data_IF_054235621999
#
_entry.id   IF_054235621999
#
_cell.length_a   1.000
_cell.length_b   1.000
_cell.length_c   1.000
_cell.angle_alpha   90.00
_cell.angle_beta   90.00
_cell.angle_gamma   90.00
#
_symmetry.space_group_name_H-M   'P 1'
#
loop_
_entity.id
_entity.type
_entity.pdbx_description
1 polymer ?
#
# COMPACT_ATOMS: atom_id res chain seq x y z
N UNK A 1 -22.87 11.09 6.54
CA UNK A 1 -22.48 10.87 7.69
C UNK A 1 -20.92 10.89 7.73
N UNK A 2 -20.14 12.20 8.11
CA UNK A 2 -19.00 13.09 8.11
C UNK A 2 -18.37 11.98 8.72
N UNK A 3 -16.89 11.28 8.12
CA UNK A 3 -16.04 10.57 8.35
C UNK A 3 -15.12 11.94 8.94
N UNK A 4 -14.87 12.12 10.13
CA UNK A 4 -14.05 12.53 10.69
C UNK A 4 -12.35 11.99 11.27
N UNK A 5 -11.21 12.48 10.13
CA UNK A 5 -10.32 11.66 9.80
C UNK A 5 -9.28 12.78 10.87
N UNK A 6 -9.28 12.51 11.86
CA UNK A 6 -7.63 13.61 12.53
C UNK A 6 -6.78 12.26 12.70
N UNK A 7 -5.94 12.25 11.93
CA UNK A 7 -4.55 11.52 11.54
C UNK A 7 -3.49 12.06 12.54
N UNK A 8 -2.82 10.81 13.33
CA UNK A 8 -2.23 11.14 14.05
C UNK A 8 -2.27 11.12 14.99
N UNK A 9 -2.64 9.74 15.73
CA UNK A 9 -2.55 9.70 17.33
C UNK A 9 -1.22 10.21 17.95
N UNK A 10 -1.19 11.39 18.29
CA UNK A 10 -0.59 11.81 19.45
C UNK A 10 0.15 10.59 20.71
N UNK A 11 1.02 9.96 20.61
CA UNK A 11 1.15 9.01 22.22
C UNK A 11 1.07 9.85 22.96
N UNK A 12 0.35 9.77 24.67
CA UNK A 12 0.68 10.38 25.70
C UNK A 12 2.11 9.77 25.90
N UNK A 13 2.82 10.94 26.49
CA UNK A 13 4.32 10.66 27.13
C UNK A 13 3.77 9.76 28.00
N UNK A 14 4.51 8.37 27.96
CA UNK A 14 4.75 7.41 29.45
C UNK A 14 4.39 5.92 28.86
N UNK A 15 6.04 5.44 28.13
CA UNK A 15 6.78 4.75 28.89
C UNK A 15 7.62 4.56 27.65
N UNK A 16 9.08 4.84 28.34
CA UNK A 16 10.65 4.83 27.51
C UNK A 16 10.74 2.91 27.63
N UNK A 17 10.44 2.74 26.64
CA UNK A 17 10.80 1.86 25.71
C UNK A 17 11.61 1.58 24.51
N UNK A 18 12.54 1.56 24.13
CA UNK A 18 12.88 1.95 22.82
C UNK A 18 12.44 0.88 21.92
N UNK A 19 12.44 1.60 20.35
CA UNK A 19 12.30 1.15 19.00
C UNK A 19 12.66 -0.10 18.92
N UNK A 20 11.52 -1.23 18.29
CA UNK A 20 12.32 -2.76 18.13
C UNK A 20 13.60 -2.72 17.04
N UNK A 21 13.45 -2.24 16.40
CA UNK A 21 14.22 -2.22 15.34
C UNK A 21 14.71 -0.63 15.16
N UNK A 22 15.91 -0.45 14.86
CA UNK A 22 16.58 1.22 14.75
C UNK A 22 15.66 1.71 13.74
N UNK A 23 15.34 2.98 13.81
CA UNK A 23 14.57 3.68 13.14
C UNK A 23 16.16 5.09 12.86
N UNK A 24 15.02 5.33 11.82
CA UNK A 24 16.39 6.16 10.85
C UNK A 24 15.17 7.74 10.26
N UNK A 25 16.33 9.00 9.55
CA UNK A 25 15.24 9.56 8.31
C UNK A 25 16.27 9.63 7.30
N UNK A 26 14.80 9.68 6.33
CA UNK A 26 15.79 9.80 4.60
C UNK A 26 15.10 11.01 4.47
N UNK A 27 16.23 11.51 3.43
CA UNK A 27 16.01 12.70 2.37
C UNK A 27 15.06 12.63 1.47
N UNK A 28 14.47 13.87 0.99
CA UNK A 28 13.94 14.19 -0.87
C UNK A 28 14.50 13.24 -1.53
N UNK A 29 13.32 11.94 -2.32
CA UNK A 29 13.98 11.66 -3.37
C UNK A 29 14.34 12.07 -4.50
N UNK A 30 14.10 13.46 -4.63
CA UNK A 30 14.32 14.64 -6.44
C UNK A 30 12.80 13.82 -6.90
N UNK A 31 12.24 12.89 -6.76
CA UNK A 31 10.62 12.92 -7.90
C UNK A 31 9.43 13.24 -6.94
N UNK A 32 8.89 14.54 -7.56
CA UNK A 32 8.00 15.04 -6.97
C UNK A 32 6.63 14.07 -6.44
N UNK A 33 6.94 13.13 -7.11
CA UNK A 33 5.70 12.03 -6.84
C UNK A 33 5.89 10.70 -5.21
N UNK A 34 7.07 10.72 -5.27
CA UNK A 34 7.68 9.81 -4.36
C UNK A 34 7.82 11.12 -2.93
N UNK A 35 8.71 12.44 -3.52
CA UNK A 35 8.17 13.07 -1.97
C UNK A 35 6.43 13.63 -1.65
N UNK A 36 5.85 13.63 -2.34
CA UNK A 36 4.61 13.86 -2.01
C UNK A 36 4.19 13.12 -0.50
N UNK A 37 4.54 11.05 -0.36
CA UNK A 37 4.14 10.58 0.19
C UNK A 37 5.42 9.89 0.91
N UNK A 38 6.25 10.78 1.06
CA UNK A 38 7.70 10.05 1.80
C UNK A 38 7.57 11.34 3.39
N UNK A 39 7.23 10.40 4.53
CA UNK A 39 7.32 11.10 6.18
C UNK A 39 8.51 11.84 6.05
N UNK A 40 9.71 11.21 5.56
CA UNK A 40 11.01 11.25 6.03
C UNK A 40 12.00 10.58 6.91
N UNK A 41 10.63 9.37 7.62
CA UNK A 41 11.38 8.54 8.39
C UNK A 41 11.23 7.08 8.13
N UNK A 42 12.12 6.33 8.13
CA UNK A 42 12.49 5.20 7.71
C UNK A 42 13.00 4.04 8.55
N UNK A 43 12.79 2.79 8.21
CA UNK A 43 13.48 1.78 9.51
C UNK A 43 15.19 1.80 8.87
N UNK A 44 16.07 1.88 9.98
CA UNK A 44 17.22 1.69 9.52
C UNK A 44 17.87 0.83 10.27
N UNK A 45 16.94 -0.41 8.58
CA UNK A 45 17.26 -2.15 9.10
C UNK A 45 17.19 -2.28 8.21
N UNK A 46 18.07 -3.35 7.58
CA UNK A 46 17.94 -4.00 5.94
C UNK A 46 17.19 -5.48 6.13
N UNK A 47 16.52 -5.39 7.72
CA UNK A 47 15.49 -6.93 7.85
C UNK A 47 14.41 -6.10 8.99
N UNK A 48 12.88 -6.25 8.81
CA UNK A 48 12.04 -5.99 9.77
C UNK A 48 11.42 -7.45 9.98
N UNK A 49 10.73 -7.15 10.95
CA UNK A 49 9.89 -8.25 11.64
C UNK A 49 8.52 -7.91 11.64
N UNK A 50 7.22 -8.80 11.55
CA UNK A 50 5.67 -8.77 12.20
C UNK A 50 5.05 -9.42 12.31
N UNK A 51 4.29 -9.14 13.27
CA UNK A 51 3.84 -10.23 14.34
C UNK A 51 2.06 -9.22 14.44
N UNK A 52 1.35 -10.59 14.71
CA UNK A 52 -0.06 -10.55 15.46
C UNK A 52 -0.62 -10.67 16.25
N UNK A 53 -0.15 -9.56 17.28
CA UNK A 53 -0.40 -9.94 18.73
C UNK A 53 -1.55 -10.32 19.26
N UNK A 54 -1.55 -11.51 20.09
CA UNK A 54 -2.97 -11.87 20.59
C UNK A 54 -3.54 -11.93 21.68
N UNK A 55 -2.70 -10.64 22.91
CA UNK A 55 -2.94 -10.58 23.96
C UNK A 55 -2.31 -9.08 24.55
N UNK A 56 -2.99 -8.26 25.12
CA UNK A 56 -3.24 -6.81 25.50
C UNK A 56 -1.45 -6.65 26.01
N UNK A 57 -0.75 -7.59 27.09
CA UNK A 57 0.35 -8.36 27.65
C UNK A 57 1.70 -7.96 26.49
N UNK A 58 1.86 -7.90 25.01
CA UNK A 58 2.33 -7.96 24.08
C UNK A 58 2.54 -6.37 23.78
N UNK A 59 2.15 -5.57 24.21
CA UNK A 59 1.94 -3.71 24.28
C UNK A 59 2.75 -3.75 25.58
N UNK A 60 3.57 -2.74 25.69
CA UNK A 60 4.39 -2.51 26.96
C UNK A 60 3.85 -1.15 28.14
N UNK A 61 3.23 -0.43 26.32
CA UNK A 61 2.25 0.93 26.43
C UNK A 61 0.83 0.67 26.71
N UNK A 62 0.68 2.17 27.48
CA UNK A 62 -1.09 2.24 27.43
C UNK A 62 -1.63 2.66 26.54
N UNK A 63 -3.02 2.35 26.10
CA UNK A 63 -3.51 2.94 25.12
C UNK A 63 -4.83 2.07 24.49
N UNK A 64 -4.16 2.15 23.11
CA UNK A 64 -5.12 1.05 22.26
C UNK A 64 -5.57 0.20 22.72
N UNK A 65 -4.31 -0.83 23.77
CA UNK A 65 -3.89 -2.18 24.27
C UNK A 65 -5.90 -2.39 25.15
N UNK A 66 -5.38 -1.38 25.65
CA UNK A 66 -6.76 -1.13 26.71
C UNK A 66 -8.30 -0.90 26.74
N UNK A 67 -8.20 -0.65 25.08
CA UNK A 67 -9.69 -0.50 24.95
C UNK A 67 -10.38 -1.18 23.99
N UNK A 68 -10.76 -2.18 24.37
CA UNK A 68 -11.23 -3.14 23.74
C UNK A 68 -10.76 -4.53 22.44
N UNK A 69 -9.11 -3.76 22.75
CA UNK A 69 -7.80 -4.88 22.48
C UNK A 69 -8.73 -6.32 21.94
N UNK A 70 -8.16 -6.62 20.57
CA UNK A 70 -8.31 -8.02 19.80
C UNK A 70 -7.30 -8.39 18.79
N UNK A 71 -7.05 -9.42 18.87
CA UNK A 71 -6.12 -10.03 17.80
C UNK A 71 -6.82 -9.86 16.58
N UNK A 72 -6.32 -9.32 15.51
CA UNK A 72 -6.91 -9.08 14.02
C UNK A 72 -7.38 -10.60 13.77
N UNK A 73 -8.19 -10.41 13.20
CA UNK A 73 -8.80 -11.75 12.06
C UNK A 73 -7.89 -12.29 11.18
N UNK A 74 -8.09 -13.74 10.89
CA UNK A 74 -6.83 -13.99 10.14
C UNK A 74 -7.36 -13.69 8.68
N UNK A 75 -8.00 -12.77 8.46
CA UNK A 75 -8.16 -12.09 6.90
C UNK A 75 -7.72 -11.25 6.50
N UNK A 76 -7.22 -10.62 7.96
CA UNK A 76 -6.45 -9.58 7.82
C UNK A 76 -5.03 -9.88 8.20
N UNK A 77 -5.06 -10.84 8.52
CA UNK A 77 -3.33 -11.31 8.96
C UNK A 77 -2.63 -11.85 7.80
N UNK A 78 -3.53 -12.37 6.46
CA UNK A 78 -3.18 -13.17 5.06
C UNK A 78 -3.07 -11.99 4.13
N UNK A 79 -3.89 -10.75 4.42
CA UNK A 79 -3.81 -9.51 3.81
C UNK A 79 -2.23 -8.80 4.32
N UNK A 80 -2.50 -8.75 5.79
CA UNK A 80 -0.79 -8.05 5.91
C UNK A 80 0.39 -8.86 5.16
N UNK A 81 0.08 -10.41 5.25
CA UNK A 81 1.61 -11.22 4.90
C UNK A 81 1.90 -11.07 3.16
N UNK A 82 0.39 -10.98 2.35
CA UNK A 82 0.52 -10.79 0.97
C UNK A 82 1.19 -9.57 0.69
N UNK A 83 1.33 -8.46 1.43
CA UNK A 83 1.35 -7.12 1.03
C UNK A 83 3.34 -6.41 1.63
N UNK A 84 3.34 -7.74 2.75
CA UNK A 84 4.87 -7.58 3.29
C UNK A 84 6.02 -8.61 2.72
N UNK A 85 5.25 -9.91 2.72
CA UNK A 85 6.01 -11.15 2.88
C UNK A 85 6.20 -12.08 1.13
N UNK A 86 6.89 -11.86 0.78
CA UNK A 86 7.55 -12.72 -1.03
C UNK A 86 7.40 -14.12 -0.60
N UNK A 87 7.26 -14.35 0.78
CA UNK A 87 7.77 -16.02 0.93
C UNK A 87 5.75 -16.20 1.04
N UNK A 88 5.01 -15.46 1.45
CA UNK A 88 3.32 -15.50 1.84
C UNK A 88 3.41 -15.62 0.38
N UNK A 89 2.50 -17.20 -0.38
CA UNK A 89 1.75 -16.97 -1.71
C UNK A 89 2.31 -17.75 -2.46
N UNK A 90 2.67 -17.67 -3.65
CA UNK A 90 3.05 -17.80 -4.90
C UNK A 90 3.91 -17.19 -6.04
N UNK A 91 4.86 -17.29 -6.50
CA UNK A 91 5.68 -16.51 -7.04
C UNK A 91 5.34 -15.38 -7.81
N UNK A 92 4.37 -15.72 -8.62
CA UNK A 92 3.30 -14.38 -9.11
C UNK A 92 2.83 -13.74 -8.58
N UNK A 93 3.44 -13.60 -7.22
CA UNK A 93 2.57 -12.57 -6.30
C UNK A 93 4.04 -11.30 -5.37
N UNK A 94 4.96 -12.01 -6.06
CA UNK A 94 6.14 -11.50 -5.35
C UNK A 94 6.50 -10.07 -5.57
N UNK A 95 6.14 -9.71 -6.69
CA UNK A 95 6.54 -8.38 -7.26
C UNK A 95 5.39 -7.35 -6.93
N UNK A 96 4.27 -7.72 -6.25
CA UNK A 96 3.54 -6.63 -5.15
C UNK A 96 3.62 -6.86 -3.96
N UNK A 97 4.95 -7.58 -3.20
CA UNK A 97 5.05 -7.18 -1.69
C UNK A 97 5.93 -6.37 -1.52
N UNK A 98 6.24 -5.87 -0.45
CA UNK A 98 7.19 -4.98 0.27
C UNK A 98 8.59 -5.45 -0.21
N UNK A 99 8.64 -6.52 0.64
CA UNK A 99 10.03 -7.54 -0.03
C UNK A 99 10.49 -7.56 -1.65
N UNK A 100 9.51 -7.77 -2.56
CA UNK A 100 9.66 -7.94 -4.01
C UNK A 100 9.60 -6.96 -4.88
N UNK A 101 9.17 -5.51 -3.90
CA UNK A 101 9.26 -4.27 -4.26
C UNK A 101 10.84 -3.83 -3.97
N UNK A 102 11.39 -3.75 -3.08
CA UNK A 102 12.68 -3.61 -2.04
C UNK A 102 13.50 -4.54 -1.81
N UNK A 103 14.61 -4.01 -1.41
CA UNK A 103 15.32 -4.63 -0.83
C UNK A 103 15.69 -5.64 0.75
N UNK A 104 14.23 -5.00 1.13
CA UNK A 104 14.02 -4.70 2.72
C UNK A 104 13.43 -6.75 3.04
N UNK A 105 14.48 -7.07 3.30
CA UNK A 105 13.87 -8.50 4.25
C UNK A 105 12.57 -8.52 4.94
N UNK A 106 11.98 -8.95 4.67
CA UNK A 106 10.88 -9.34 5.82
C UNK A 106 10.56 -10.80 6.23
N UNK A 107 10.08 -10.47 7.45
CA UNK A 107 10.10 -12.18 8.03
C UNK A 107 9.08 -11.93 9.57
N UNK A 108 7.94 -12.99 9.75
CA UNK A 108 7.32 -13.24 10.73
C UNK A 108 8.08 -13.43 12.06
N UNK A 109 7.71 -11.98 13.12
CA UNK A 109 8.46 -12.42 14.31
C UNK A 109 7.71 -12.34 15.85
N UNK A 110 8.51 -11.95 16.97
CA UNK A 110 7.37 -12.52 18.30
C UNK A 110 6.49 -11.33 18.18
N UNK A 111 5.54 -11.86 18.53
CA UNK A 111 4.54 -10.99 19.54
C UNK A 111 4.69 -9.42 19.72
N UNK A 112 5.61 -9.64 20.65
CA UNK A 112 6.09 -8.68 21.32
C UNK A 112 7.30 -7.27 20.77
N UNK A 113 8.17 -8.03 20.56
CA UNK A 113 9.30 -7.98 19.94
C UNK A 113 9.26 -7.28 18.07
N UNK A 114 8.20 -7.74 17.46
CA UNK A 114 8.32 -7.49 16.23
C UNK A 114 7.91 -5.93 16.19
N UNK A 115 8.86 -6.07 14.82
CA UNK A 115 9.41 -4.09 14.34
C UNK A 115 7.66 -3.57 13.68
N UNK A 116 6.99 -4.02 13.40
CA UNK A 116 5.41 -3.57 12.92
C UNK A 116 4.63 -4.63 13.23
N UNK A 117 3.59 -4.68 13.96
CA UNK A 117 2.26 -5.05 14.67
C UNK A 117 1.10 -4.69 14.35
N UNK A 118 0.19 -5.78 14.31
CA UNK A 118 -1.30 -5.88 14.01
C UNK A 118 -2.21 -6.40 14.72
N UNK A 119 -2.98 -4.86 15.87
CA UNK A 119 -3.82 -5.04 16.53
C UNK A 119 -5.08 -4.45 16.26
N UNK A 120 -6.16 -5.05 16.96
CA UNK A 120 -7.47 -4.40 17.06
C UNK A 120 -7.97 -3.54 18.24
N UNK A 121 -8.02 -2.12 18.21
CA UNK A 121 -8.98 -1.60 19.45
C UNK A 121 -9.99 -0.39 18.43
N UNK A 122 -11.09 -0.31 20.07
CA UNK A 122 -12.30 0.60 19.61
C UNK A 122 -11.48 2.09 19.76
N UNK A 123 -9.99 2.33 19.98
CA UNK A 123 -9.62 3.67 19.93
C UNK A 123 -9.59 3.58 18.32
N UNK A 124 -8.93 2.81 17.48
CA UNK A 124 -8.60 2.97 16.39
C UNK A 124 -10.31 3.20 15.37
N UNK A 125 -11.52 3.20 16.17
CA UNK A 125 -12.69 4.04 15.28
C UNK A 125 -12.29 4.97 15.11
N UNK A 126 -12.76 5.35 13.88
CA UNK A 126 -14.30 4.24 12.80
C UNK A 126 -13.08 3.41 11.78
N UNK A 127 -12.00 3.71 11.84
CA UNK A 127 -11.35 3.06 10.62
C UNK A 127 -9.74 2.05 11.20
N UNK A 128 -9.09 2.80 11.41
CA UNK A 128 -7.38 2.37 11.23
C UNK A 128 -6.68 3.52 11.54
N UNK A 129 -5.24 3.44 11.95
CA UNK A 129 -4.00 4.28 12.12
C UNK A 129 -3.23 3.33 12.04
N UNK A 130 -2.26 3.96 11.84
CA UNK A 130 -0.39 3.74 11.90
C UNK A 130 0.39 3.93 12.91
N UNK A 131 1.60 3.97 13.55
CA UNK A 131 2.79 5.07 14.44
C UNK A 131 3.64 4.94 13.00
N UNK A 132 4.81 5.36 12.58
CA UNK A 132 5.79 5.78 11.89
C UNK A 132 6.78 4.94 12.04
N UNK A 133 7.63 4.46 11.69
CA UNK A 133 9.18 4.19 12.04
C UNK A 133 10.16 4.91 13.05
N UNK A 134 9.25 5.62 13.70
CA UNK A 134 10.06 6.74 14.72
C UNK A 134 11.08 6.03 16.12
N UNK A 135 11.43 6.71 16.91
CA UNK A 135 11.46 6.61 18.42
C UNK A 135 10.81 6.17 19.47
N UNK A 136 10.05 5.05 19.99
CA UNK A 136 9.72 4.54 20.91
C UNK A 136 8.87 2.98 20.84
N UNK A 137 8.10 2.48 21.59
CA UNK A 137 7.88 1.32 21.72
C UNK A 137 6.97 1.07 20.42
N UNK A 138 5.68 1.66 20.31
CA UNK A 138 4.65 1.94 19.63
C UNK A 138 4.80 1.87 17.92
N UNK A 139 6.49 2.28 17.65
CA UNK A 139 6.81 2.64 16.46
C UNK A 139 6.39 0.86 15.75
N UNK A 140 6.05 1.22 14.36
CA UNK A 140 5.67 0.22 13.74
C UNK A 140 4.22 -0.52 13.75
N UNK A 141 3.14 0.33 15.16
CA UNK A 141 2.56 -0.44 15.52
C UNK A 141 0.84 -0.02 14.45
N UNK A 142 0.34 -0.62 14.02
CA UNK A 142 -1.02 -0.94 13.21
C UNK A 142 -2.29 -0.68 14.08
N UNK A 143 -2.91 -0.24 14.24
CA UNK A 143 -4.24 -0.46 14.98
C UNK A 143 -5.69 -0.28 13.99
N UNK A 144 -6.34 -1.32 13.96
CA UNK A 144 -7.55 -1.21 13.25
C UNK A 144 -8.76 -1.10 14.11
N UNK A 145 -10.04 -0.65 13.92
CA UNK A 145 -10.97 -0.32 14.39
C UNK A 145 -12.00 -1.26 14.41
N UNK A 146 -13.20 -1.76 15.10
CA UNK A 146 -13.85 -2.78 14.95
C UNK A 146 -15.10 -2.82 14.35
N UNK A 147 -14.81 -1.95 13.07
CA UNK A 147 -15.82 -2.14 11.86
C UNK A 147 -16.14 -3.27 11.35
N UNK A 148 -17.40 -3.88 10.88
CA UNK A 148 -17.38 -5.06 9.86
C UNK A 148 -16.65 -5.00 8.47
N UNK A 149 -16.70 -3.94 8.06
CA UNK A 149 -16.39 -3.42 6.76
C UNK A 149 -14.67 -3.83 6.75
N UNK A 150 -13.99 -4.04 7.64
CA UNK A 150 -12.42 -4.37 7.46
C UNK A 150 -12.59 -5.70 8.16
N UNK A 151 -13.00 -6.45 7.70
CA UNK A 151 -12.62 -8.02 8.35
C UNK A 151 -12.21 -9.14 7.28
N UNK A 152 -12.71 -8.06 5.82
CA UNK A 152 -12.51 -8.95 4.55
C UNK A 152 -11.99 -8.43 3.60
N UNK A 153 -10.28 -8.02 3.69
CA UNK A 153 -9.74 -7.27 2.98
C UNK A 153 -9.26 -8.34 1.57
N UNK A 154 -9.82 -8.40 0.64
CA UNK A 154 -9.49 -8.19 -0.79
C UNK A 154 -9.07 -7.50 -1.58
N UNK A 155 -8.09 -7.94 -2.43
CA UNK A 155 -7.58 -6.69 -3.50
C UNK A 155 -8.60 -6.16 -4.33
N UNK A 156 -8.46 -4.81 -3.98
CA UNK A 156 -9.67 -3.86 -4.61
C UNK A 156 -10.89 -3.87 -3.94
N UNK A 157 -10.80 -4.17 -2.73
CA UNK A 157 -11.86 -3.94 -1.56
C UNK A 157 -11.61 -2.53 -0.64
N UNK A 158 -12.13 -1.96 -0.17
CA UNK A 158 -11.89 -0.59 1.15
C UNK A 158 -11.13 -1.17 1.74
N UNK A 159 -11.47 -2.37 3.01
CA UNK A 159 -10.47 -2.96 3.75
C UNK A 159 -9.00 -3.27 3.16
N UNK A 160 -8.82 -3.82 2.15
CA UNK A 160 -7.77 -4.34 1.58
C UNK A 160 -6.89 -3.14 1.53
N UNK A 161 -7.41 -2.06 0.75
CA UNK A 161 -6.89 -0.56 0.67
C UNK A 161 -6.14 0.07 2.14
N UNK A 162 -7.18 -0.43 3.05
CA UNK A 162 -6.71 0.15 4.54
C UNK A 162 -5.89 -0.84 5.11
N UNK A 163 -5.83 -1.83 4.61
CA UNK A 163 -4.53 -2.78 5.30
C UNK A 163 -3.30 -2.49 4.79
N UNK A 164 -3.36 -2.13 3.56
CA UNK A 164 -1.81 -1.86 2.53
C UNK A 164 -1.62 -0.18 3.23
N UNK A 165 -2.54 0.85 3.06
CA UNK A 165 -2.67 2.16 3.57
C UNK A 165 -1.87 2.13 5.16
N UNK A 166 -2.53 1.62 6.00
CA UNK A 166 -1.75 1.73 7.23
C UNK A 166 -0.12 0.62 6.96
N UNK A 167 -0.12 -0.40 6.75
CA UNK A 167 1.14 -0.55 6.42
C UNK A 167 2.06 0.30 5.70
N UNK A 168 2.11 1.15 4.52
CA UNK A 168 2.62 2.13 4.60
C UNK A 168 2.99 2.92 5.51
N UNK A 169 2.22 3.74 6.59
CA UNK A 169 2.97 4.51 7.34
C UNK A 169 3.57 3.76 8.46
N UNK A 170 3.57 2.44 8.66
CA UNK A 170 4.10 1.68 9.34
C UNK A 170 5.51 1.41 8.71
N UNK A 171 5.83 1.63 6.85
CA UNK A 171 7.31 1.70 6.73
C UNK A 171 7.61 3.19 5.98
N UNK A 172 7.18 3.99 6.75
CA UNK A 172 7.42 5.89 6.89
C UNK A 172 6.30 6.62 5.44
N UNK A 173 5.56 6.25 4.62
CA UNK A 173 4.94 6.45 3.96
C UNK A 173 3.67 7.55 4.85
N UNK A 174 3.37 8.84 4.66
CA UNK A 174 2.76 9.45 4.69
C UNK A 174 1.99 10.16 3.98
N UNK A 175 0.69 10.74 4.15
CA UNK A 175 -0.74 11.06 3.60
C UNK A 175 -0.34 11.74 2.03
N UNK A 176 -0.55 12.01 1.05
CA UNK A 176 -0.19 12.23 -0.16
C UNK A 176 -0.86 13.43 -0.32
N UNK A 177 -1.56 14.20 0.30
CA UNK A 177 -2.51 15.10 -0.03
C UNK A 177 -2.86 16.48 1.34
N UNK A 178 -1.64 16.14 2.19
CA UNK A 178 -1.68 16.43 3.30
C UNK A 178 -0.32 17.10 3.77
N UNK A 179 0.20 18.26 4.12
CA UNK A 179 1.27 18.57 4.94
C UNK A 179 1.09 18.69 6.42
N UNK A 180 1.52 16.84 7.04
CA UNK A 180 1.43 17.06 8.81
C UNK A 180 2.63 17.86 9.38
N UNK A 181 2.33 18.63 10.66
CA UNK A 181 3.27 18.99 11.16
C UNK A 181 4.63 18.35 11.56
N UNK A 182 4.33 17.09 11.64
CA UNK A 182 5.02 15.80 12.24
C UNK A 182 5.95 15.56 11.30
N UNK A 183 5.65 15.93 9.53
CA UNK A 183 6.69 14.92 8.54
C UNK A 183 7.58 15.65 8.81
N UNK A 184 8.59 15.31 8.27
CA UNK A 184 9.57 15.67 7.78
C UNK A 184 10.17 16.35 6.83
N UNK A 185 9.45 15.51 5.96
CA UNK A 185 9.38 16.10 4.33
C UNK A 185 7.89 16.30 4.20
N UNK A 186 7.68 17.66 4.03
CA UNK A 186 6.40 18.65 4.08
C UNK A 186 5.68 18.77 2.55
N UNK A 187 6.78 18.21 1.52
CA UNK A 187 6.12 18.45 0.13
C UNK A 187 4.24 17.46 0.24
N UNK A 188 3.85 17.57 -0.74
CA UNK A 188 2.19 16.86 -1.01
C UNK A 188 2.39 16.20 -2.51
N UNK A 189 1.95 15.43 -2.67
CA UNK A 189 1.42 14.61 -4.46
C UNK A 189 1.04 16.36 -5.37
N UNK A 190 1.45 16.74 -6.48
CA UNK A 190 1.35 17.72 -7.32
C UNK A 190 0.45 17.45 -7.34
N UNK A 191 -0.80 18.33 -8.17
CA UNK A 191 -2.48 18.53 -8.04
C UNK A 191 -2.65 17.68 -8.97
N UNK A 192 -1.77 17.45 -9.91
CA UNK A 192 -2.42 16.57 -11.38
C UNK A 192 -2.09 15.11 -10.61
N UNK A 193 -1.71 14.25 -9.84
CA UNK A 193 -1.57 13.20 -9.49
C UNK A 193 -1.90 12.97 -7.97
N UNK A 194 -2.69 13.64 -7.45
CA UNK A 194 -3.14 13.46 -6.23
C UNK A 194 -4.43 12.99 -6.22
N UNK A 195 -4.41 11.69 -6.25
CA UNK A 195 -5.24 10.62 -6.23
C UNK A 195 -5.15 9.53 -6.01
N UNK A 196 -5.88 8.36 -6.00
CA UNK A 196 -5.48 6.79 -5.80
C UNK A 196 -4.86 6.34 -6.52
N UNK A 197 -5.02 6.95 -7.67
CA UNK A 197 -4.30 6.40 -8.91
C UNK A 197 -2.67 6.26 -9.13
N UNK A 198 -2.10 7.42 -8.56
CA UNK A 198 -1.06 7.75 -8.14
C UNK A 198 -0.16 7.07 -6.72
N UNK A 199 -1.20 7.05 -5.65
CA UNK A 199 -0.79 6.32 -4.50
C UNK A 199 -2.10 6.15 -3.86
N UNK A 200 -1.77 5.05 -2.82
CA UNK A 200 -3.30 4.73 -2.00
C UNK A 200 -2.76 5.50 -0.65
N UNK A 201 -2.04 6.37 -0.52
CA UNK A 201 -1.57 7.20 0.87
C UNK A 201 -2.49 8.30 0.61
N UNK A 202 -2.91 8.80 -0.59
CA UNK A 202 -4.08 10.24 -0.56
C UNK A 202 -5.26 9.73 -0.16
N UNK A 203 -6.43 10.28 0.21
CA UNK A 203 -7.84 10.46 0.76
C UNK A 203 -8.38 11.08 -0.01
N UNK A 204 -7.64 11.25 -1.23
CA UNK A 204 -8.43 11.79 -3.27
C UNK A 204 -9.04 10.52 -3.53
N UNK A 205 -10.07 10.11 -3.94
CA UNK A 205 -10.28 8.95 -4.98
C UNK A 205 -9.77 9.37 -6.24
N UNK A 206 -10.21 11.01 -6.88
CA UNK A 206 -9.77 11.31 -7.96
C UNK A 206 -8.96 12.77 -8.18
N UNK A 207 -8.49 13.09 -9.37
CA UNK A 207 -7.76 14.53 -9.52
C UNK A 207 -8.58 14.98 -9.40
N UNK A 208 -8.50 16.39 -8.87
CA UNK A 208 -9.35 17.71 -8.53
C UNK A 208 -10.32 17.60 -7.35
N UNK A 209 -10.39 16.37 -6.64
CA UNK A 209 -11.35 16.18 -5.71
C UNK A 209 -11.37 17.20 -4.61
N UNK A 210 -12.51 18.12 -4.06
CA UNK A 210 -12.22 18.79 -2.90
C UNK A 210 -12.37 18.18 -1.22
N UNK A 211 -11.73 18.43 -0.35
CA UNK A 211 -11.41 17.97 0.33
C UNK A 211 -10.45 17.22 1.06
N UNK A 212 -10.70 16.14 2.05
CA UNK A 212 -9.63 14.96 2.22
C UNK A 212 -9.92 14.55 3.07
N UNK A 213 -11.24 14.06 3.25
CA UNK A 213 -11.62 13.38 4.51
C UNK A 213 -12.27 12.19 4.49
N UNK A 214 -12.02 11.64 3.50
CA UNK A 214 -12.71 10.47 2.97
C UNK A 214 -12.88 10.12 1.31
N UNK A 215 -13.15 8.57 1.21
CA UNK A 215 -12.90 8.09 -0.66
C UNK A 215 -14.72 8.21 -0.93
N UNK A 216 -14.68 8.39 -2.25
CA UNK A 216 -15.71 8.27 -2.82
C UNK A 216 -15.34 7.20 -3.89
N UNK A 217 -14.93 6.51 -3.52
CA UNK A 217 -14.91 5.00 -4.60
C UNK A 217 -15.87 4.10 -4.19
N UNK A 218 -16.54 3.20 -5.58
CA UNK A 218 -17.20 2.11 -4.82
C UNK A 218 -16.12 0.87 -4.45
N UNK A 219 -17.41 0.05 -3.65
CA UNK A 219 -16.81 -0.74 -2.68
C UNK A 219 -15.45 -1.90 -3.32
N UNK A 220 -15.50 -1.96 -4.19
CA UNK A 220 -14.73 -3.11 -4.92
C UNK A 220 -14.25 -2.43 -5.81
N UNK A 221 -13.55 -0.57 -5.88
CA UNK A 221 -12.81 0.08 -6.83
C UNK A 221 -11.72 0.69 -6.49
N UNK A 222 -10.83 -0.24 -5.49
CA UNK A 222 -9.80 0.63 -4.62
C UNK A 222 -8.90 -0.14 -5.26
N UNK A 223 -7.43 0.48 -5.12
CA UNK A 223 -6.01 0.41 -5.65
C UNK A 223 -6.08 -1.38 -4.82
N UNK A 224 -4.93 -2.61 -5.82
CA UNK A 224 -5.09 -3.66 -5.87
C UNK A 224 -3.32 -3.65 -5.11
N UNK A 225 -2.60 -2.80 -5.06
CA UNK A 225 -1.10 -2.87 -4.99
C UNK A 225 -0.98 -1.58 -4.29
N UNK A 226 0.01 -1.35 -3.97
CA UNK A 226 1.10 -0.09 -3.52
C UNK A 226 0.87 0.25 -5.16
N UNK A 227 0.75 1.72 -5.10
CA UNK A 227 0.83 2.25 -6.51
C UNK A 227 2.19 3.48 -6.83
N UNK A 228 1.83 3.50 -8.19
CA UNK A 228 3.39 3.83 -8.64
C UNK A 228 4.43 4.97 -7.26
N UNK A 229 3.98 6.16 -6.84
CA UNK A 229 4.68 7.15 -6.28
C UNK A 229 5.42 6.34 -4.68
N UNK A 230 3.98 5.02 -4.32
CA UNK A 230 4.15 4.78 -2.67
C UNK A 230 5.62 3.47 -3.67
N UNK A 231 5.27 2.68 -4.15
CA UNK A 231 6.50 1.93 -4.83
C UNK A 231 7.98 2.73 -5.17
N UNK A 232 8.01 4.12 -5.89
CA UNK A 232 9.04 4.50 -6.11
C UNK A 232 9.70 5.34 -4.36
N UNK A 233 8.60 5.22 -3.17
CA UNK A 233 8.66 6.01 -1.84
C UNK A 233 9.85 4.93 -0.75
N UNK A 234 8.81 3.47 -1.64
CA UNK A 234 9.22 2.63 -0.48
C UNK A 234 10.99 2.20 -1.09
N UNK A 235 10.92 2.08 -2.61
CA UNK A 235 12.37 1.64 -3.04
C UNK A 235 13.66 2.68 -3.24
N UNK A 236 13.09 4.13 -2.32
CA UNK A 236 13.99 5.47 -2.19
C UNK A 236 14.60 4.85 -1.13
N UNK A 237 13.43 4.50 0.37
CA UNK A 237 13.78 3.86 1.33
C UNK A 237 14.69 2.97 2.04
N UNK A 238 14.45 1.83 0.73
CA UNK A 238 14.91 0.41 1.38
C UNK A 238 15.36 -0.17 -0.12
N UNK A 239 15.98 0.67 -0.83
CA UNK A 239 16.39 0.46 -2.12
C UNK A 239 15.08 -0.30 -3.16
N UNK A 240 14.82 -0.50 -4.48
CA UNK A 240 14.81 -1.23 -5.12
C UNK A 240 15.08 -2.89 -5.19
N UNK A 241 13.83 -3.67 -5.45
CA UNK A 241 14.64 -5.01 -5.50
C UNK A 241 14.58 -5.62 -7.04
N UNK A 242 15.63 -5.50 -7.69
CA UNK A 242 15.56 -5.98 -9.40
C UNK A 242 16.00 -7.48 -9.35
N UNK A 243 15.99 -8.16 -8.55
CA UNK A 243 16.27 -9.66 -8.61
C UNK A 243 14.58 -10.38 -8.86
N UNK A 244 13.17 -9.59 -8.14
CA UNK A 244 12.20 -10.02 -8.27
C UNK A 244 11.43 -10.02 -9.72
N UNK A 245 11.26 -10.91 -10.15
CA UNK A 245 10.38 -11.28 -11.80
C UNK A 245 11.86 -10.83 -12.43
N UNK A 246 12.59 -10.74 -12.67
CA UNK A 246 14.08 -10.61 -13.00
C UNK A 246 14.27 -11.09 -14.49
N UNK A 247 13.35 -11.99 -14.77
CA UNK A 247 13.38 -12.81 -15.92
C UNK A 247 12.30 -12.20 -17.06
N UNK A 248 12.01 -12.88 -18.34
CA UNK A 248 10.94 -12.69 -19.28
C UNK A 248 9.79 -12.88 -18.60
N UNK A 249 8.73 -12.16 -18.19
CA UNK A 249 7.96 -12.31 -17.39
C UNK A 249 6.29 -11.97 -17.67
N UNK A 250 5.50 -13.07 -17.99
CA UNK A 250 4.16 -12.68 -19.07
C UNK A 250 2.80 -12.09 -17.66
N UNK A 251 2.46 -10.56 -18.01
CA UNK A 251 1.33 -10.48 -17.47
C UNK A 251 0.03 -10.59 -18.39
N UNK A 252 -0.62 -10.98 -17.71
CA UNK A 252 -2.58 -11.58 -18.36
C UNK A 252 -3.30 -11.42 -18.04
N UNK A 253 -4.55 -11.19 -18.45
CA UNK A 253 -5.65 -10.45 -17.84
C UNK A 253 -7.01 -11.15 -18.76
N UNK A 254 -7.61 -10.95 -18.47
CA UNK A 254 -9.22 -11.23 -18.84
C UNK A 254 -10.53 -10.29 -18.99
N UNK A 255 -11.29 -10.37 -19.38
CA UNK A 255 -12.65 -9.60 -19.97
C UNK A 255 -13.94 -10.16 -18.53
N UNK A 256 -13.53 -11.07 -18.11
CA UNK A 256 -14.56 -11.46 -17.25
C UNK A 256 -14.31 -11.67 -15.90
N UNK A 257 -12.32 -11.21 -15.30
CA UNK A 257 -12.11 -11.43 -14.36
C UNK A 257 -11.37 -10.15 -14.09
N UNK A 258 -11.56 -9.77 -12.48
CA UNK A 258 -10.34 -8.78 -12.06
C UNK A 258 -8.81 -9.10 -12.03
N UNK A 259 -8.67 -10.57 -11.84
CA UNK A 259 -7.04 -11.04 -11.73
C UNK A 259 -6.25 -10.68 -12.44
N UNK A 260 -5.11 -10.21 -11.99
CA UNK A 260 -3.61 -10.15 -12.42
C UNK A 260 -3.10 -11.64 -12.51
N UNK A 261 -2.98 -12.34 -13.38
CA UNK A 261 -2.07 -13.46 -14.09
C UNK A 261 -0.58 -12.56 -14.30
N UNK A 262 0.46 -13.54 -13.30
CA UNK A 262 1.99 -13.28 -13.86
C UNK A 262 1.94 -14.85 -14.30
N UNK A 263 2.69 -15.43 -15.35
CA UNK A 263 2.84 -16.63 -16.14
C UNK A 263 2.12 -17.45 -15.79
N UNK A 264 0.83 -16.93 -15.78
CA UNK A 264 -0.45 -18.05 -15.84
C UNK A 264 -0.68 -18.12 -14.48
N UNK A 265 -0.03 -17.86 -13.26
CA UNK A 265 -0.53 -18.28 -11.78
C UNK A 265 -1.27 -16.04 -11.29
N UNK A 266 -1.91 -17.07 -10.06
CA UNK A 266 -2.68 -15.65 -9.83
C UNK A 266 -1.92 -15.11 -9.29
N UNK A 267 -1.90 -13.74 -9.02
CA UNK A 267 -0.88 -12.80 -8.90
C UNK A 267 -1.84 -11.87 -7.80
N UNK A 268 -2.75 -11.66 -8.40
CA UNK A 268 -3.67 -10.65 -7.83
C UNK A 268 -4.97 -11.37 -7.83
N UNK A 269 -5.45 -11.68 -7.11
CA UNK A 269 -7.08 -12.20 -6.74
C UNK A 269 -7.89 -11.00 -6.12
N UNK A 270 -8.22 -10.27 -7.43
CA UNK A 270 -9.37 -9.14 -7.40
C UNK A 270 -10.56 -9.59 -6.97
N UNK A 271 -11.40 -8.85 -5.53
CA UNK A 271 -12.31 -8.46 -4.99
C UNK A 271 -13.55 -8.70 -5.89
N UNK A 272 -13.86 -8.17 -6.98
CA UNK A 272 -14.33 -7.74 -8.45
C UNK A 272 -13.83 -7.90 -9.98
N UNK A 273 -14.58 -7.59 -10.53
CA UNK A 273 -14.29 -7.73 -12.04
C UNK A 273 -14.06 -5.64 -11.98
N UNK A 274 -12.58 -5.72 -11.36
CA UNK A 274 -11.82 -4.19 -11.48
C UNK A 274 -10.59 -4.82 -11.58
N UNK A 275 -9.90 -3.64 -12.43
CA UNK A 275 -8.25 -4.08 -12.27
C UNK A 275 -7.80 -2.74 -12.11
N UNK A 276 -7.18 -2.56 -11.12
CA UNK A 276 -6.63 -1.46 -10.43
C UNK A 276 -5.41 -1.44 -9.73
N UNK A 277 -4.11 -1.24 -10.19
CA UNK A 277 -2.76 -1.82 -9.77
C UNK A 277 -1.99 -1.26 -10.33
N UNK A 278 -0.40 -1.06 -9.54
CA UNK A 278 0.79 -0.76 -10.36
C UNK A 278 1.58 -2.25 -10.61
N UNK A 279 2.28 -2.33 -11.77
CA UNK A 279 3.07 -3.31 -11.91
C UNK A 279 4.89 -2.72 -11.81
N UNK A 280 5.06 -4.00 -10.79
CA UNK A 280 6.49 -3.66 -10.84
C UNK A 280 7.44 -4.92 -11.25
N UNK A 281 8.50 -4.83 -11.99
CA UNK A 281 9.38 -5.99 -12.69
C UNK A 281 10.83 -5.53 -11.85
N UNK A 282 11.42 -6.65 -12.11
CA UNK A 282 12.81 -6.17 -11.81
C UNK A 282 14.01 -6.78 -13.22
N UNK A 283 13.46 -6.80 -13.57
CA UNK A 283 14.36 -7.06 -15.37
C UNK A 283 13.91 -8.28 -16.19
N UNK A 284 14.18 -7.73 -17.20
CA UNK A 284 13.41 -9.43 -18.63
C UNK A 284 12.78 -8.55 -19.76
N UNK A 285 12.10 -9.37 -20.15
CA UNK A 285 11.52 -9.02 -21.92
C UNK A 285 10.06 -9.04 -21.50
N UNK A 286 9.48 -8.28 -20.70
CA UNK A 286 8.18 -8.32 -20.46
C UNK A 286 6.86 -8.34 -21.67
N UNK A 287 5.86 -9.29 -21.04
CA UNK A 287 4.85 -8.99 -21.84
C UNK A 287 3.04 -8.46 -21.30
N UNK A 288 2.56 -7.45 -21.81
CA UNK A 288 1.10 -7.63 -21.35
C UNK A 288 0.30 -8.34 -22.26
N UNK A 289 -0.10 -9.92 -22.28
CA UNK A 289 -0.62 -10.78 -22.84
C UNK A 289 -2.13 -9.73 -22.98
N UNK A 290 -2.88 -9.07 -23.83
CA UNK A 290 -4.05 -9.11 -23.97
C UNK A 290 -4.95 -9.58 -24.94
N UNK A 291 -4.61 -11.04 -25.38
CA UNK A 291 -5.43 -11.38 -26.33
C UNK A 291 -6.77 -12.24 -25.81
N UNK A 292 -6.98 -12.12 -25.01
CA UNK A 292 -8.19 -12.38 -24.34
C UNK A 292 -8.75 -10.95 -24.72
N UNK A 293 -8.81 -9.87 -24.71
CA UNK A 293 -9.29 -9.13 -25.30
C UNK A 293 -9.71 -8.99 -27.08
N UNK A 294 -10.94 -8.98 -26.73
CA UNK A 294 -11.92 -8.64 -28.49
C UNK A 294 -12.41 -7.24 -28.84
N UNK A 295 -11.98 -6.05 -27.87
CA UNK A 295 -12.02 -4.82 -28.13
C UNK A 295 -10.84 -4.50 -28.25
N UNK A 296 -10.76 -2.89 -29.14
CA UNK A 296 -9.98 -1.81 -28.83
C UNK A 296 -9.50 -2.01 -27.50
N UNK A 297 -7.70 -2.25 -27.13
CA UNK A 297 -7.71 -1.67 -26.23
C UNK A 297 -6.22 -0.82 -26.11
N UNK A 298 -6.26 0.21 -25.03
CA UNK A 298 -5.35 1.22 -25.18
C UNK A 298 -4.00 0.74 -24.55
N UNK A 299 -2.97 0.79 -25.27
CA UNK A 299 -1.77 0.18 -24.10
C UNK A 299 -0.30 1.64 -23.66
N UNK A 300 -0.03 1.69 -23.05
CA UNK A 300 1.28 2.73 -22.88
C UNK A 300 1.89 1.56 -21.64
N UNK A 301 2.88 1.44 -22.17
CA UNK A 301 4.05 0.76 -21.46
C UNK A 301 5.36 1.64 -20.76
N UNK A 302 4.69 2.83 -21.00
CA UNK A 302 6.08 3.38 -20.92
C UNK A 302 6.01 3.84 -19.14
N UNK A 303 7.03 4.03 -18.13
CA UNK A 303 7.20 4.40 -16.93
C UNK A 303 5.88 5.46 -16.63
N UNK A 304 5.29 5.23 -15.56
CA UNK A 304 3.99 6.46 -14.56
C UNK A 304 3.21 6.60 -15.70
N UNK A 305 2.66 5.48 -16.82
CA UNK A 305 1.90 5.67 -17.54
C UNK A 305 0.86 4.22 -17.21
N UNK A 306 -0.47 4.63 -17.75
CA UNK A 306 -1.58 3.69 -17.43
C UNK A 306 -2.27 2.79 -19.16
N UNK A 307 -2.54 1.81 -18.86
CA UNK A 307 -2.98 1.21 -20.01
C UNK A 307 -4.90 1.05 -19.82
N UNK A 308 -5.42 0.92 -20.44
CA UNK A 308 -7.15 0.40 -20.47
C UNK A 308 -7.01 -0.65 -21.53
N UNK A 309 -7.65 -2.28 -20.85
CA UNK A 309 -8.33 -2.84 -21.48
C UNK A 309 -9.87 -2.89 -21.97
N UNK A 310 -10.78 -2.90 -21.24
CA UNK A 310 -12.00 -2.04 -21.41
C UNK A 310 -12.76 -1.38 -19.75
N UNK A 311 -13.39 -0.62 -20.02
CA UNK A 311 -14.03 0.50 -19.73
C UNK A 311 -14.84 -0.29 -18.27
N UNK A 312 -15.44 -1.04 -18.26
CA UNK A 312 -15.88 -2.16 -17.39
C UNK A 312 -15.41 -2.41 -16.05
N UNK A 313 -14.06 -2.84 -16.67
CA UNK A 313 -13.02 -3.14 -15.63
C UNK A 313 -12.49 -2.23 -14.98
N UNK A 314 -13.07 -0.90 -15.45
CA UNK A 314 -12.28 0.50 -14.79
C UNK A 314 -12.59 0.91 -13.03
N UNK A 315 -12.18 0.88 -12.38
CA UNK A 315 -12.70 1.55 -10.70
C UNK A 315 -13.36 2.66 -10.74
N UNK A 316 -14.85 2.86 -10.59
CA UNK A 316 -15.80 4.15 -10.19
C UNK A 316 -14.93 4.51 -9.22
N UNK A 317 -14.15 5.85 -9.12
CA UNK A 317 -13.61 6.29 -7.94
C UNK A 317 -14.69 7.76 -7.72
N UNK A 318 -15.85 7.87 -7.94
CA UNK A 318 -17.40 8.71 -7.47
C UNK A 318 -18.03 7.52 -7.65
N UNK A 319 -18.35 6.82 -6.79
CA UNK A 319 -19.75 6.02 -6.64
C UNK A 319 -21.12 6.81 -6.78
N UNK A 320 -20.79 8.59 -6.19
CA UNK A 320 -21.87 9.58 -6.02
C UNK A 320 -21.99 10.09 -6.87
N UNK A 321 -20.97 10.07 -8.26
CA UNK A 321 -21.13 11.27 -8.47
C UNK A 321 -20.75 10.24 -10.22
N UNK A 322 -21.61 10.15 -11.21
CA UNK A 322 -21.07 9.30 -12.01
C UNK A 322 -20.43 9.68 -13.08
N UNK A 323 -19.05 9.03 -13.74
CA UNK A 323 -18.83 9.65 -14.84
C UNK A 323 -16.79 9.71 -14.05
N UNK A 324 -16.16 9.66 -13.24
CA UNK A 324 -15.21 9.32 -12.60
C UNK A 324 -14.26 8.03 -12.28
N UNK A 325 -14.25 7.42 -13.46
CA UNK A 325 -13.91 6.02 -13.85
C UNK A 325 -11.88 6.40 -13.54
N UNK A 326 -11.48 5.54 -13.55
CA UNK A 326 -9.96 5.53 -13.40
C UNK A 326 -9.48 5.51 -14.69
N UNK A 327 -8.53 6.43 -15.09
CA UNK A 327 -7.43 6.38 -16.20
C UNK A 327 -7.01 5.37 -16.71
N UNK A 328 -7.03 4.39 -15.99
CA UNK A 328 -6.32 2.97 -16.71
C UNK A 328 -6.87 1.44 -16.30
N UNK A 329 -6.43 0.52 -16.76
CA UNK A 329 -7.17 -1.02 -15.71
C UNK A 329 -5.73 -1.11 -14.77
N UNK A 330 -4.20 -1.32 -15.95
CA UNK A 330 -2.62 -1.18 -14.87
C UNK A 330 -2.12 0.20 -15.37
N UNK A 331 -0.95 0.33 -14.49
CA UNK A 331 -0.25 1.10 -14.08
C UNK A 331 1.14 0.50 -14.29
N UNK A 332 2.34 1.82 -14.85
CA UNK A 332 3.68 0.86 -14.76
C UNK A 332 4.27 1.69 -13.75
N UNK A 333 5.20 0.46 -13.00
CA UNK A 333 6.02 1.19 -11.75
C UNK A 333 6.91 3.11 -12.83
N UNK A 334 7.42 3.41 -11.84
CA UNK A 334 8.58 4.69 -11.94
C UNK A 334 9.46 4.16 -12.00
N UNK A 335 10.45 4.62 -12.47
CA UNK A 335 11.65 4.10 -12.94
C UNK A 335 12.82 4.76 -11.74
N UNK A 336 13.15 3.59 -10.77
CA UNK A 336 13.81 4.37 -9.61
C UNK A 336 15.39 4.62 -10.59
N UNK A 337 15.65 5.76 -10.11
CA UNK A 337 17.25 6.65 -10.40
C UNK A 337 17.78 6.19 -11.85
N UNK A 338 16.65 5.64 -12.82
CA UNK A 338 16.44 6.15 -14.37
C UNK A 338 16.81 4.69 -14.56
N UNK A 339 16.92 3.60 -14.05
CA UNK A 339 17.32 2.46 -14.46
C UNK A 339 16.08 1.79 -15.29
N UNK A 340 16.75 1.41 -16.40
CA UNK A 340 15.06 0.57 -17.77
C UNK A 340 15.26 -1.31 -16.86
N UNK A 341 15.48 -1.62 -16.05
CA UNK A 341 15.57 -2.76 -15.79
C UNK A 341 14.03 -3.19 -15.65
N UNK A 342 13.47 -2.19 -15.02
CA UNK A 342 11.94 -2.75 -14.56
C UNK A 342 11.32 -1.65 -15.35
N UNK A 343 11.54 -2.06 -17.09
CA UNK A 343 10.22 -1.65 -18.20
C UNK A 343 9.18 -2.78 -18.48
N UNK A 344 8.41 -2.52 -18.88
CA UNK A 344 7.21 -3.32 -19.39
C UNK A 344 7.67 -3.38 -21.14
N UNK A 345 7.88 -4.02 -22.01
CA UNK A 345 8.48 -3.80 -23.28
C UNK A 345 7.60 -4.36 -24.40
#
# INVERSE_FOLDING_TARGET
MTAKYSTDGTPPLQDLLAARAATGTVGKSGSTLADGVLSGYEWNSASITYAFPDQRGDYGYRGERDKGFSEVNGSIKNAVRWTLDQSYGNAANDGFSVEGLTNLSVSAGNDRDADIRYGESRMANPTAYAYYPVSGENAGDVWFGTSKILTTPKPGHYAFATVIHETGHALGLKHGHASDKFDLIRATLPARYDSLEYSIMTYHSYVGQKGGSGYTNELNGFPQSFMMADILALQHMYGADYTTNSGDTVYSWSPKSGNTLVDGAVGIKAAANRIFATIWDGGGNDTYDLSAYKSGVDIDLRPGQSSTFQTSQLADLDRFQGGKLASGNIYNALLNNGNQASLIE
#
